data_IF_914459130598
#
_entry.id   IF_914459130598
#
_cell.length_a   1.000
_cell.length_b   1.000
_cell.length_c   1.000
_cell.angle_alpha   90.00
_cell.angle_beta   90.00
_cell.angle_gamma   90.00
#
_symmetry.space_group_name_H-M   'P 1'
#
loop_
_entity.id
_entity.type
_entity.pdbx_description
1 polymer ?
#
# COMPACT_ATOMS: atom_id res chain seq x y z
N UNK A 1 14.04 -3.52 -27.63
CA UNK A 1 14.22 -4.40 -27.29
C UNK A 1 14.03 -4.05 -25.67
N UNK A 2 12.62 -5.15 -25.66
CA UNK A 2 13.16 -5.10 -24.12
C UNK A 2 14.40 -5.47 -23.51
N UNK A 3 14.88 -5.19 -22.29
CA UNK A 3 16.33 -5.56 -21.69
C UNK A 3 15.48 -6.89 -20.82
N UNK A 4 16.41 -7.33 -20.78
CA UNK A 4 16.17 -8.65 -20.07
C UNK A 4 16.28 -8.34 -18.42
N UNK A 5 16.96 -7.34 -18.18
CA UNK A 5 16.79 -6.71 -16.58
C UNK A 5 16.39 -5.76 -16.37
N UNK A 6 15.38 -5.53 -17.04
CA UNK A 6 14.45 -3.92 -16.56
C UNK A 6 12.87 -4.08 -17.21
N UNK A 7 12.66 -3.43 -15.82
CA UNK A 7 10.90 -3.32 -15.90
C UNK A 7 10.13 -1.64 -16.50
N UNK A 8 9.47 -1.89 -17.27
CA UNK A 8 8.68 -0.31 -17.86
C UNK A 8 7.91 -0.20 -16.43
N UNK A 9 7.94 1.14 -16.16
CA UNK A 9 6.78 1.87 -15.34
C UNK A 9 5.38 1.35 -16.00
N UNK A 10 5.00 1.17 -16.92
CA UNK A 10 3.55 0.91 -17.19
C UNK A 10 3.37 -0.63 -16.60
N UNK A 11 4.40 -1.14 -16.80
CA UNK A 11 4.56 -3.10 -16.56
C UNK A 11 4.20 -2.84 -14.59
N UNK A 12 5.48 -1.99 -13.78
CA UNK A 12 5.08 -1.59 -12.45
C UNK A 12 4.21 -1.13 -11.92
N UNK A 13 3.37 -0.59 -12.53
CA UNK A 13 2.05 0.15 -11.91
C UNK A 13 1.25 -0.69 -11.99
N UNK A 14 1.22 -1.70 -12.71
CA UNK A 14 0.09 -2.96 -12.97
C UNK A 14 0.08 -3.90 -11.65
N UNK A 15 1.63 -4.06 -11.03
CA UNK A 15 2.06 -4.67 -10.08
C UNK A 15 1.70 -4.31 -8.64
N UNK A 16 2.07 -3.02 -8.53
CA UNK A 16 2.08 -2.19 -7.20
C UNK A 16 0.64 -2.13 -6.78
N UNK A 17 0.09 -2.34 -5.47
CA UNK A 17 -1.09 -2.83 -4.90
C UNK A 17 -1.66 -4.16 -5.28
N UNK A 18 -1.08 -4.61 -5.56
CA UNK A 18 -1.09 -6.34 -5.34
C UNK A 18 -0.32 -7.05 -4.65
N UNK A 19 -0.98 -8.26 -3.71
CA UNK A 19 0.34 -9.44 -3.55
C UNK A 19 1.10 -9.61 -3.96
N UNK A 20 0.68 -9.77 -5.33
CA UNK A 20 2.11 -10.42 -5.80
C UNK A 20 3.25 -9.31 -6.30
N UNK A 21 3.21 -8.10 -5.72
CA UNK A 21 4.12 -7.02 -6.30
C UNK A 21 5.41 -7.49 -5.89
N UNK A 22 6.78 -6.90 -6.59
CA UNK A 22 7.74 -7.48 -6.31
C UNK A 22 8.59 -6.63 -4.84
N UNK A 23 9.47 -6.95 -3.89
CA UNK A 23 9.86 -6.20 -2.91
C UNK A 23 10.64 -5.04 -4.13
N UNK A 24 9.79 -3.39 -3.58
CA UNK A 24 10.76 -2.54 -4.48
C UNK A 24 11.48 -1.70 -3.54
N UNK A 25 13.04 -1.87 -3.60
CA UNK A 25 14.10 -1.47 -3.37
C UNK A 25 14.43 0.30 -4.21
N UNK A 26 14.54 1.37 -2.96
CA UNK A 26 15.25 2.56 -3.65
C UNK A 26 16.39 2.63 -2.52
N UNK A 27 17.06 2.71 -3.95
CA UNK A 27 18.89 3.16 -3.59
C UNK A 27 19.21 4.46 -3.95
N UNK A 28 18.11 5.38 -4.11
CA UNK A 28 18.76 6.63 -4.23
C UNK A 28 19.74 7.24 -3.12
N UNK A 29 20.43 7.85 -3.84
CA UNK A 29 21.55 8.64 -2.73
C UNK A 29 20.52 9.67 -1.56
N UNK A 30 21.16 10.18 -0.78
CA UNK A 30 20.94 11.05 0.20
C UNK A 30 20.20 12.42 -1.09
N UNK A 31 21.17 13.01 -1.81
CA UNK A 31 21.12 13.83 -2.61
C UNK A 31 20.11 13.65 -3.47
N UNK A 32 20.13 12.55 -4.46
CA UNK A 32 18.64 12.52 -5.26
C UNK A 32 17.61 12.28 -4.67
N UNK A 33 17.26 11.90 -3.62
CA UNK A 33 16.36 11.98 -2.85
C UNK A 33 15.86 12.52 -1.98
N UNK A 34 16.53 14.05 -1.72
CA UNK A 34 16.56 15.18 -0.98
C UNK A 34 15.77 16.01 -2.01
N UNK A 35 16.40 16.14 -3.45
CA UNK A 35 15.70 16.53 -4.51
C UNK A 35 13.79 16.24 -4.56
N UNK A 36 13.83 15.01 -4.53
CA UNK A 36 12.74 14.93 -4.32
C UNK A 36 11.94 13.36 -3.57
N UNK A 37 11.64 14.00 -2.32
CA UNK A 37 11.47 13.56 -1.03
C UNK A 37 10.04 12.55 -1.28
N UNK A 38 9.79 11.85 -2.50
CA UNK A 38 8.62 11.36 -2.48
C UNK A 38 9.00 9.38 -3.10
N UNK A 39 8.19 8.83 -2.34
CA UNK A 39 8.65 7.52 -2.96
C UNK A 39 7.69 7.02 -4.07
N UNK A 40 8.52 5.68 -4.90
CA UNK A 40 7.40 4.92 -5.43
C UNK A 40 6.58 3.86 -4.56
N UNK A 41 5.18 3.93 -5.16
CA UNK A 41 3.89 3.61 -4.20
C UNK A 41 5.34 2.00 -3.45
N UNK A 42 4.55 1.81 -2.55
CA UNK A 42 5.23 0.42 -1.48
C UNK A 42 6.79 0.20 -1.59
N UNK A 43 7.74 1.16 -2.16
CA UNK A 43 8.95 0.88 -2.07
C UNK A 43 9.65 1.77 -0.25
N UNK A 44 10.75 0.68 -0.34
CA UNK A 44 11.77 1.12 0.94
C UNK A 44 13.34 1.52 0.73
N UNK A 45 13.30 2.76 0.78
CA UNK A 45 14.57 2.96 0.91
C UNK A 45 16.00 2.32 1.65
N UNK A 46 17.16 1.65 0.88
CA UNK A 46 17.85 0.93 1.51
C UNK A 46 19.28 1.28 0.60
N UNK A 47 20.37 1.57 1.78
CA UNK A 47 21.37 2.39 0.92
C UNK A 47 22.44 1.10 0.23
N UNK A 48 22.70 1.63 -0.73
CA UNK A 48 23.38 0.69 -1.87
C UNK A 48 25.00 -0.05 -1.27
N UNK A 49 25.54 0.90 -0.50
CA UNK A 49 26.69 0.69 -0.04
C UNK A 49 26.77 -0.48 1.18
N UNK A 50 25.72 -0.76 1.53
CA UNK A 50 25.43 -1.88 2.34
C UNK A 50 24.90 -3.02 2.04
N UNK A 51 24.30 -3.36 0.53
CA UNK A 51 23.70 -4.19 -0.17
C UNK A 51 23.44 -5.43 0.31
N UNK A 52 25.13 -5.78 0.92
CA UNK A 52 25.48 -7.03 1.30
C UNK A 52 25.12 -7.18 2.90
N UNK A 53 25.06 -6.27 3.40
CA UNK A 53 24.26 -6.16 4.88
C UNK A 53 22.76 -6.59 4.65
N UNK A 54 21.77 -6.26 3.89
CA UNK A 54 20.15 -6.26 4.37
C UNK A 54 19.73 -7.18 2.95
N UNK A 55 21.18 -7.60 1.72
CA UNK A 55 20.27 -8.28 0.94
C UNK A 55 19.23 -9.96 1.67
N UNK A 56 19.59 -10.10 2.46
CA UNK A 56 18.71 -11.18 3.38
C UNK A 56 17.48 -10.99 4.28
N UNK A 57 17.15 -9.80 4.36
CA UNK A 57 16.07 -9.23 4.94
C UNK A 57 14.89 -8.64 3.74
N UNK A 58 15.31 -9.44 2.84
CA UNK A 58 14.30 -9.09 1.32
C UNK A 58 13.40 -10.53 1.54
N UNK A 59 12.34 -10.33 1.98
CA UNK A 59 11.31 -11.12 2.38
C UNK A 59 10.15 -11.71 0.90
N UNK A 60 10.38 -11.36 -0.84
CA UNK A 60 10.33 -11.48 -1.49
C UNK A 60 11.27 -12.48 -2.56
N UNK A 61 10.43 -13.07 -3.37
CA UNK A 61 11.40 -14.24 -4.34
C UNK A 61 12.16 -13.31 -5.29
N UNK A 62 11.60 -11.92 -5.38
CA UNK A 62 11.73 -11.49 -6.91
C UNK A 62 12.09 -9.76 -6.32
N UNK A 63 12.75 -8.62 -6.42
CA UNK A 63 12.57 -7.43 -5.95
C UNK A 63 12.62 -6.61 -7.77
N UNK A 64 12.32 -5.17 -7.72
CA UNK A 64 12.58 -4.09 -8.53
C UNK A 64 13.26 -2.97 -7.72
N UNK A 65 14.11 -2.62 -8.14
CA UNK A 65 15.65 -1.73 -7.51
C UNK A 65 15.21 -0.29 -8.41
N UNK A 66 15.18 0.60 -8.11
CA UNK A 66 15.31 2.16 -8.60
C UNK A 66 16.03 2.41 -7.51
N UNK A 67 16.67 3.66 -8.62
CA UNK A 67 17.26 4.51 -8.35
C UNK A 67 16.82 5.80 -9.28
N UNK A 68 17.57 6.90 -9.18
CA UNK A 68 17.33 8.19 -9.68
C UNK A 68 16.63 8.07 -11.21
N UNK A 69 17.83 7.48 -11.93
CA UNK A 69 18.11 7.53 -13.61
C UNK A 69 17.78 5.88 -14.23
N UNK A 70 17.83 4.53 -13.03
CA UNK A 70 17.67 3.32 -13.76
C UNK A 70 18.95 3.31 -14.45
N UNK A 71 20.42 3.63 -13.67
CA UNK A 71 21.31 3.89 -14.09
C UNK A 71 22.39 2.60 -13.18
N UNK A 72 23.90 3.16 -13.13
CA UNK A 72 24.87 2.17 -12.11
C UNK A 72 24.22 1.65 -10.60
N UNK A 73 23.51 2.72 -10.17
CA UNK A 73 23.58 1.77 -8.94
C UNK A 73 22.16 1.27 -8.69
N UNK A 74 21.13 1.38 -9.22
CA UNK A 74 20.20 -0.32 -9.39
C UNK A 74 20.53 -1.61 -9.89
N UNK A 75 21.48 -1.00 -11.00
CA UNK A 75 21.63 -2.64 -12.19
C UNK A 75 22.96 -3.12 -10.81
N UNK A 76 23.76 -2.45 -10.02
CA UNK A 76 24.77 -2.98 -9.13
C UNK A 76 24.21 -3.98 -8.18
N UNK A 77 23.02 -2.99 -7.28
CA UNK A 77 21.86 -3.77 -5.88
C UNK A 77 21.24 -4.61 -7.19
N UNK A 78 20.91 -4.78 -7.97
CA UNK A 78 19.87 -6.07 -8.68
C UNK A 78 20.97 -6.98 -8.96
N UNK A 79 22.30 -6.64 -9.31
CA UNK A 79 23.35 -7.83 -9.67
C UNK A 79 23.59 -8.90 -8.31
N UNK A 80 23.81 -7.84 -7.02
CA UNK A 80 24.05 -8.15 -5.71
C UNK A 80 22.85 -9.10 -5.33
N UNK A 81 21.61 -8.89 -5.77
CA UNK A 81 20.19 -9.71 -4.95
C UNK A 81 20.26 -10.54 -6.06
N UNK A 82 20.60 -10.83 -7.46
CA UNK A 82 20.63 -12.19 -8.22
C UNK A 82 21.53 -13.07 -7.80
N UNK A 83 22.79 -12.10 -7.39
CA UNK A 83 23.84 -13.07 -6.74
C UNK A 83 23.19 -14.06 -5.25
N UNK A 84 22.34 -13.34 -4.86
CA UNK A 84 21.90 -13.59 -3.81
C UNK A 84 20.71 -14.89 -3.56
N UNK A 85 20.50 -15.35 -5.38
CA UNK A 85 19.34 -16.23 -5.22
C UNK A 85 17.69 -15.00 -5.14
N UNK A 86 18.31 -13.72 -5.30
CA UNK A 86 16.75 -13.30 -5.66
C UNK A 86 16.76 -12.47 -6.62
N UNK A 87 15.45 -13.01 -7.95
CA UNK A 87 15.15 -12.51 -9.04
C UNK A 87 15.10 -10.93 -8.94
N UNK A 88 15.47 -10.11 -9.64
CA UNK A 88 15.82 -8.42 -9.55
C UNK A 88 15.88 -7.61 -10.84
N UNK A 89 15.05 -6.88 -11.07
CA UNK A 89 14.93 -5.79 -12.46
C UNK A 89 14.97 -4.34 -11.64
N UNK A 90 15.49 -3.60 -12.87
CA UNK A 90 15.02 -2.09 -12.72
C UNK A 90 14.34 -1.24 -12.96
N UNK A 91 14.10 -0.59 -12.24
CA UNK A 91 12.87 0.40 -12.87
C UNK A 91 13.69 0.96 -13.99
N UNK A 92 13.08 0.74 -15.30
CA UNK A 92 13.73 1.62 -16.59
C UNK A 92 13.41 3.50 -16.12
N UNK A 93 14.98 3.86 -16.50
CA UNK A 93 14.62 5.64 -16.60
C UNK A 93 14.30 5.81 -14.83
N UNK A 94 14.48 4.60 -13.98
CA UNK A 94 14.59 4.98 -12.42
C UNK A 94 13.51 6.07 -11.71
N UNK A 95 13.64 6.80 -10.94
CA UNK A 95 12.25 7.14 -10.29
C UNK A 95 11.46 8.55 -11.38
N UNK A 96 13.06 9.52 -12.22
CA UNK A 96 12.54 10.27 -12.66
C UNK A 96 11.55 10.26 -14.17
N UNK A 97 11.64 9.00 -14.74
CA UNK A 97 10.90 8.60 -15.65
C UNK A 97 9.36 7.81 -14.95
N UNK A 98 9.57 7.48 -13.45
CA UNK A 98 8.53 7.34 -13.06
C UNK A 98 7.27 8.40 -12.74
N UNK A 99 7.76 9.56 -12.22
CA UNK A 99 7.12 10.28 -11.35
C UNK A 99 7.26 11.52 -12.74
N UNK A 100 7.93 11.70 -13.93
CA UNK A 100 7.65 12.48 -15.43
C UNK A 100 6.94 11.80 -15.88
N UNK A 101 6.39 10.53 -15.76
CA UNK A 101 5.23 9.58 -16.39
C UNK A 101 3.88 9.77 -15.48
N UNK A 102 3.90 10.63 -15.18
CA UNK A 102 2.99 11.32 -13.99
C UNK A 102 1.98 9.75 -12.74
N UNK A 103 3.03 8.81 -12.84
CA UNK A 103 2.35 7.66 -11.48
C UNK A 103 2.90 8.08 -10.66
N UNK A 104 1.93 7.99 -9.64
CA UNK A 104 2.06 8.08 -8.22
C UNK A 104 2.82 7.86 -7.80
N UNK A 105 3.02 9.09 -6.53
CA UNK A 105 4.80 8.78 -5.45
C UNK A 105 4.31 9.37 -4.08
N UNK A 106 4.58 8.51 -3.86
CA UNK A 106 3.68 8.54 -1.74
C UNK A 106 5.18 9.97 -1.09
N UNK A 107 4.65 11.00 -0.55
CA UNK A 107 5.70 11.79 -0.28
C UNK A 107 5.98 11.34 0.88
N UNK A 108 7.43 11.62 1.56
CA UNK A 108 8.28 10.69 2.67
C UNK A 108 7.45 12.19 3.71
N UNK A 109 7.01 13.21 3.98
CA UNK A 109 6.31 13.43 5.11
C UNK A 109 5.37 13.24 4.93
N UNK A 110 4.44 12.13 4.65
CA UNK A 110 3.62 11.62 5.01
C UNK A 110 3.36 10.32 5.92
N UNK A 111 5.02 10.31 5.91
CA UNK A 111 5.19 8.45 6.57
C UNK A 111 5.19 8.96 7.91
N UNK A 112 4.82 7.94 9.32
CA UNK A 112 5.20 7.65 10.45
C UNK A 112 7.33 8.01 10.29
N UNK A 113 7.45 8.01 11.58
CA UNK A 113 8.74 7.51 12.13
C UNK A 113 8.62 6.10 11.56
N UNK A 114 9.71 5.11 10.67
CA UNK A 114 10.03 4.23 10.79
C UNK A 114 10.49 3.54 12.31
N UNK A 115 10.11 2.46 12.57
CA UNK A 115 11.46 1.55 13.74
C UNK A 115 13.00 1.06 13.62
N UNK A 116 13.08 0.56 14.26
CA UNK A 116 14.48 -0.38 14.41
C UNK A 116 14.87 -1.45 12.62
N UNK A 117 13.49 -1.45 12.88
CA UNK A 117 13.51 -2.82 11.28
C UNK A 117 13.29 -1.80 10.75
N UNK A 118 13.19 -0.28 10.10
CA UNK A 118 12.98 0.33 9.21
C UNK A 118 11.16 0.42 8.75
N UNK A 119 10.24 -0.56 9.72
CA UNK A 119 8.67 -0.51 9.35
C UNK A 119 7.77 0.82 10.32
N UNK A 120 6.92 1.04 9.57
CA UNK A 120 6.17 1.74 10.15
C UNK A 120 5.31 0.99 11.48
N UNK A 121 4.98 1.48 12.30
CA UNK A 121 4.11 0.79 13.28
C UNK A 121 2.91 1.81 14.07
N UNK A 122 1.84 1.11 13.05
CA UNK A 122 0.01 2.22 13.53
C UNK A 122 -0.36 1.79 14.56
N UNK A 123 -1.06 2.45 15.20
CA UNK A 123 -2.10 1.53 16.47
C UNK A 123 -3.68 2.39 16.20
N UNK A 124 -4.56 1.15 16.45
CA UNK A 124 -6.06 1.55 16.62
C UNK A 124 -6.38 0.99 17.69
N UNK A 125 -8.30 1.17 17.68
CA UNK A 125 -8.50 0.38 18.93
C UNK A 125 -8.92 -0.98 18.54
N UNK A 126 -9.14 -1.78 18.85
CA UNK A 126 -9.40 -3.53 18.79
C UNK A 126 -10.50 -3.66 18.52
N UNK A 127 -10.96 -4.85 17.80
CA UNK A 127 -12.22 -5.04 17.25
C UNK A 127 -12.67 -4.05 15.86
N UNK A 128 -11.15 -4.39 14.78
CA UNK A 128 -11.14 -3.20 13.81
C UNK A 128 -12.76 -3.75 12.70
N UNK A 129 -13.34 -3.08 11.48
CA UNK A 129 -13.96 -2.80 10.75
C UNK A 129 -13.55 -2.26 9.62
N UNK A 130 -14.18 -2.45 8.30
CA UNK A 130 -14.09 -1.05 7.47
C UNK A 130 -13.11 0.08 7.56
N UNK A 131 -13.01 0.90 7.99
CA UNK A 131 -11.70 1.87 7.84
C UNK A 131 -10.20 1.25 8.62
N UNK A 132 -10.44 0.82 9.69
CA UNK A 132 -9.33 -0.23 10.55
C UNK A 132 -9.19 -1.32 9.99
N UNK A 133 -9.70 -1.65 8.70
CA UNK A 133 -9.18 -2.88 7.93
C UNK A 133 -8.45 -2.31 6.29
N UNK A 134 -9.52 -1.39 6.24
CA UNK A 134 -8.52 -0.39 4.62
C UNK A 134 -7.78 0.10 4.67
N UNK A 135 -7.61 0.98 5.95
CA UNK A 135 -6.24 1.46 6.29
C UNK A 135 -4.99 0.63 6.03
N UNK A 136 -5.20 -0.29 7.23
CA UNK A 136 -4.03 -1.01 7.30
C UNK A 136 -3.53 -1.65 5.36
N UNK A 137 -5.15 -1.73 4.73
CA UNK A 137 -4.63 -2.34 3.62
C UNK A 137 -4.20 -1.89 2.59
N UNK A 138 -4.42 -0.48 2.80
CA UNK A 138 -4.01 0.63 1.51
C UNK A 138 -2.21 1.01 2.64
N UNK A 139 -2.20 0.92 3.33
CA UNK A 139 -0.60 1.20 3.72
C UNK A 139 0.37 -0.24 3.74
N UNK A 140 -0.22 -1.56 3.48
CA UNK A 140 0.61 -2.90 3.63
C UNK A 140 1.13 -3.30 1.31
N UNK A 141 -0.13 -2.07 0.79
CA UNK A 141 0.08 -2.75 -0.97
C UNK A 141 0.34 -1.06 -1.53
N UNK A 142 0.78 -0.03 -1.01
CA UNK A 142 1.26 1.07 -1.53
C UNK A 142 1.79 1.90 -0.39
N UNK A 143 2.46 1.63 0.98
CA UNK A 143 3.31 2.54 1.83
C UNK A 143 4.20 1.93 2.47
N UNK A 144 3.74 1.23 3.09
CA UNK A 144 5.24 0.31 3.57
C UNK A 144 4.43 -1.44 3.67
N UNK A 145 5.02 -2.44 2.59
CA UNK A 145 4.90 -3.45 2.71
C UNK A 145 4.74 -4.39 3.91
N UNK A 146 5.58 -3.82 4.92
CA UNK A 146 6.07 -4.68 6.33
C UNK A 146 5.65 -3.78 7.38
N UNK A 147 4.11 -3.00 7.32
CA UNK A 147 3.58 -1.76 8.54
C UNK A 147 3.17 -2.84 9.49
N UNK A 148 3.55 -2.48 10.64
CA UNK A 148 2.93 -2.97 12.25
C UNK A 148 1.86 -2.75 12.15
N UNK A 149 0.99 -2.94 13.11
CA UNK A 149 -0.73 -2.62 13.40
C UNK A 149 -0.73 -3.43 14.77
N UNK A 150 -0.74 -2.49 15.70
CA UNK A 150 -1.41 -2.52 16.83
C UNK A 150 -3.21 -2.26 17.39
N UNK A 151 -3.40 -3.68 17.87
CA UNK A 151 -4.91 -3.22 18.19
C UNK A 151 -5.16 -3.67 19.50
N UNK A 152 -5.59 -2.52 20.15
CA UNK A 152 -5.52 -2.47 21.86
C UNK A 152 -7.21 -1.36 22.36
N UNK A 153 -7.02 -1.39 23.54
CA UNK A 153 -8.02 -1.38 24.17
C UNK A 153 -8.39 0.39 23.63
N UNK A 154 -9.30 0.94 23.50
CA UNK A 154 -10.01 2.12 23.21
C UNK A 154 -9.25 3.23 23.88
N UNK A 155 -8.97 2.78 25.23
CA UNK A 155 -8.60 4.08 26.23
C UNK A 155 -7.09 4.02 26.36
N UNK A 156 -6.57 3.11 26.25
CA UNK A 156 -4.87 2.66 25.22
C UNK A 156 -4.20 3.05 24.45
N UNK A 157 -5.04 3.24 23.20
CA UNK A 157 -4.56 4.03 22.14
C UNK A 157 -3.21 5.06 22.08
N UNK A 158 -3.56 6.43 22.31
CA UNK A 158 -2.75 7.07 22.84
C UNK A 158 -1.18 7.06 23.36
N UNK A 159 -1.48 6.20 24.95
CA UNK A 159 -0.40 5.65 25.70
C UNK A 159 0.40 4.89 24.70
N UNK A 160 -0.23 4.06 24.28
CA UNK A 160 0.40 3.19 23.33
C UNK A 160 1.04 3.79 22.21
N UNK A 161 0.76 5.01 21.54
CA UNK A 161 0.93 5.27 20.31
C UNK A 161 2.49 5.82 21.25
N UNK A 162 2.39 6.72 22.03
CA UNK A 162 3.99 7.30 22.45
C UNK A 162 4.90 7.08 23.03
N UNK A 163 4.27 5.30 24.04
CA UNK A 163 5.27 4.21 24.38
C UNK A 163 5.92 3.55 23.73
N UNK A 164 5.46 3.38 22.67
CA UNK A 164 5.52 2.60 20.72
C UNK A 164 6.08 3.16 20.22
N UNK A 165 5.90 3.97 19.59
CA UNK A 165 6.39 4.75 18.70
C UNK A 165 4.99 4.87 17.44
N UNK A 166 4.10 4.35 17.75
CA UNK A 166 2.93 3.84 16.95
C UNK A 166 1.83 5.03 16.65
N UNK A 167 1.70 5.04 15.38
CA UNK A 167 0.78 6.48 14.97
C UNK A 167 -0.40 5.68 14.96
N UNK A 168 -1.17 7.01 15.87
CA UNK A 168 -2.93 6.55 15.98
C UNK A 168 -3.35 6.76 14.70
N UNK A 169 -4.52 6.04 14.19
CA UNK A 169 -5.15 6.36 13.45
C UNK A 169 -6.50 5.74 13.78
N UNK A 170 -7.93 6.52 13.19
CA UNK A 170 -9.03 6.00 13.20
C UNK A 170 -9.78 6.25 14.54
N UNK A 171 -9.05 7.16 15.11
CA UNK A 171 -10.05 7.38 17.00
C UNK A 171 -10.42 8.26 16.96
N UNK A 172 -11.47 8.54 18.56
CA UNK A 172 -12.13 9.44 18.26
C UNK A 172 -10.98 10.82 19.48
N UNK A 173 -10.35 11.27 18.86
CA UNK A 173 -9.18 12.02 19.13
C UNK A 173 -8.84 13.00 18.71
N UNK A 174 -8.05 13.70 18.56
CA UNK A 174 -7.48 14.86 17.38
C UNK A 174 -5.90 14.40 16.80
N UNK A 175 -6.30 13.06 16.32
CA UNK A 175 -4.99 12.95 15.63
C UNK A 175 -4.46 13.21 13.74
N UNK A 176 -3.88 13.24 13.33
CA UNK A 176 -4.09 13.20 11.92
C UNK A 176 -4.68 12.36 11.04
N UNK A 177 -4.45 11.32 11.20
CA UNK A 177 -4.96 10.47 10.38
C UNK A 177 -6.29 9.63 10.85
N UNK A 178 -7.57 10.76 10.65
CA UNK A 178 -9.08 10.35 10.90
C UNK A 178 -9.67 11.28 10.14
N UNK A 179 -11.14 10.89 10.41
CA UNK A 179 -12.18 11.53 9.53
C UNK A 179 -11.93 12.89 9.56
N UNK A 180 -12.62 13.70 8.27
CA UNK A 180 -12.57 14.94 8.01
C UNK A 180 -13.44 15.48 7.04
N UNK A 181 -14.83 15.70 7.74
CA UNK A 181 -15.62 16.24 7.58
C UNK A 181 -16.37 14.91 7.07
N UNK A 182 -16.25 14.87 5.60
CA UNK A 182 -17.39 14.16 5.01
C UNK A 182 -16.17 12.82 4.80
N UNK A 183 -15.50 12.93 4.84
CA UNK A 183 -14.40 11.70 4.39
C UNK A 183 -13.92 11.05 5.31
N UNK A 184 -13.98 9.78 4.85
CA UNK A 184 -13.37 8.57 6.14
C UNK A 184 -11.83 8.58 6.51
N UNK A 185 -10.85 8.11 7.51
CA UNK A 185 -9.41 7.97 7.37
C UNK A 185 -9.07 7.33 6.04
N UNK A 186 -9.68 6.18 5.37
CA UNK A 186 -9.31 5.96 4.68
C UNK A 186 -9.38 6.81 3.18
N UNK A 187 -9.98 7.63 3.17
CA UNK A 187 -9.91 8.84 2.24
C UNK A 187 -8.88 9.91 2.23
N UNK A 188 -8.88 10.05 3.28
CA UNK A 188 -7.34 11.25 4.26
C UNK A 188 -5.86 10.47 3.47
N UNK A 189 -5.99 9.28 4.09
CA UNK A 189 -5.03 8.34 3.98
C UNK A 189 -4.43 8.12 1.89
N UNK A 190 -5.95 8.03 0.87
CA UNK A 190 -5.51 8.09 -0.24
C UNK A 190 -4.95 9.80 -0.81
N UNK A 191 -5.44 10.42 -0.16
CA UNK A 191 -5.42 12.09 -0.61
C UNK A 191 -3.78 12.50 0.08
N UNK A 192 -3.39 11.81 1.08
CA UNK A 192 -2.53 12.59 1.54
C UNK A 192 -1.06 11.56 1.28
N UNK A 193 -1.59 10.20 1.17
CA UNK A 193 -0.35 9.45 0.49
C UNK A 193 0.34 9.46 -1.11
N UNK A 194 -0.63 10.70 -1.42
CA UNK A 194 -0.58 10.97 -3.08
C UNK A 194 -1.23 9.75 -3.76
N UNK A 195 -1.66 8.98 -3.07
CA UNK A 195 -2.27 7.67 -4.27
C UNK A 195 -3.72 8.22 -4.66
N UNK A 196 -4.16 9.21 -5.08
CA UNK A 196 -5.65 9.66 -5.62
C UNK A 196 -5.65 9.04 -7.10
N UNK A 197 -5.60 7.89 -7.54
CA UNK A 197 -5.92 7.12 -8.66
C UNK A 197 -7.01 6.64 -8.99
N UNK A 198 -7.41 6.95 -10.09
CA UNK A 198 -9.12 6.51 -10.27
C UNK A 198 -9.48 5.59 -9.48
N UNK A 199 -8.66 3.62 -10.15
CA UNK A 199 -8.97 2.58 -8.76
C UNK A 199 -9.59 3.02 -7.35
N UNK A 200 -8.23 3.90 -6.89
CA UNK A 200 -8.43 3.91 -5.31
C UNK A 200 -9.27 5.01 -4.97
N UNK A 201 -9.69 5.94 -5.78
CA UNK A 201 -11.02 6.90 -4.87
C UNK A 201 -12.39 6.13 -5.36
N UNK A 202 -12.11 5.10 -6.54
CA UNK A 202 -13.25 4.22 -6.95
C UNK A 202 -13.26 3.49 -5.42
N UNK A 203 -12.54 2.89 -4.89
CA UNK A 203 -12.33 2.45 -3.63
C UNK A 203 -12.97 3.12 -2.64
N UNK A 204 -12.46 3.91 -2.52
CA UNK A 204 -12.43 5.37 -1.28
C UNK A 204 -13.60 6.00 -1.26
N UNK A 205 -14.84 5.99 -2.48
CA UNK A 205 -15.68 5.97 -1.69
C UNK A 205 -16.66 4.71 -1.61
N UNK A 206 -16.48 3.41 -2.22
CA UNK A 206 -16.81 2.40 -1.79
C UNK A 206 -16.96 2.11 0.36
N UNK A 207 -15.78 2.25 0.14
CA UNK A 207 -15.37 2.50 1.88
C UNK A 207 -16.03 3.55 2.51
N UNK A 208 -16.01 5.04 2.05
CA UNK A 208 -16.49 5.77 3.24
C UNK A 208 -18.06 6.02 2.94
N UNK A 209 -18.70 4.91 2.00
CA UNK A 209 -19.73 4.39 2.21
C UNK A 209 -20.47 3.66 2.98
N UNK A 210 -19.70 2.43 3.20
CA UNK A 210 -19.58 1.57 4.33
C UNK A 210 -19.57 2.07 5.53
N UNK A 211 -18.68 3.22 5.48
CA UNK A 211 -17.83 3.26 7.22
C UNK A 211 -18.68 4.37 7.76
N UNK A 212 -18.98 5.69 6.62
CA UNK A 212 -19.88 6.09 7.85
C UNK A 212 -21.63 6.24 7.48
N UNK A 213 -22.29 4.81 7.03
CA UNK A 213 -23.58 4.36 6.98
C UNK A 213 -24.06 5.07 5.69
N UNK A 214 -23.77 5.41 4.93
CA UNK A 214 -24.00 6.30 3.28
C UNK A 214 -24.19 5.17 2.69
N UNK A 215 -25.25 4.42 2.68
CA UNK A 215 -24.59 2.87 1.64
C UNK A 215 -25.14 3.37 0.21
N UNK A 216 -25.32 4.79 0.05
CA UNK A 216 -26.36 4.55 -1.48
C UNK A 216 -25.02 5.64 -2.14
N UNK A 217 -24.11 5.93 -1.52
CA UNK A 217 -22.88 6.33 -2.10
C UNK A 217 -22.21 5.26 -3.10
N UNK A 218 -22.79 3.99 -2.88
CA UNK A 218 -21.72 2.94 -3.99
C UNK A 218 -22.75 1.60 -3.34
N UNK A 219 -23.56 1.47 -4.47
CA UNK A 219 -24.07 -0.21 -4.79
C UNK A 219 -23.07 -0.76 -3.81
N UNK A 220 -22.07 -1.36 -3.56
CA UNK A 220 -21.33 -2.26 -3.16
C UNK A 220 -20.70 -2.38 -2.03
N UNK A 221 -21.11 -1.02 -1.25
CA UNK A 221 -21.18 -1.00 -0.19
C UNK A 221 -22.00 -1.59 1.26
N UNK A 222 -22.92 -2.24 0.79
CA UNK A 222 -23.99 -2.98 1.45
C UNK A 222 -22.81 -3.76 1.87
N UNK A 223 -22.66 -4.43 0.54
CA UNK A 223 -21.77 -5.93 0.63
C UNK A 223 -20.21 -6.20 1.42
N UNK A 224 -19.87 -4.87 0.80
CA UNK A 224 -18.53 -4.68 1.82
C UNK A 224 -19.06 -4.51 3.25
N UNK A 225 -19.84 -3.91 3.59
CA UNK A 225 -20.37 -3.90 5.05
C UNK A 225 -20.83 -4.65 5.80
N UNK A 226 -21.52 -6.28 5.07
CA UNK A 226 -21.80 -7.01 5.25
C UNK A 226 -20.84 -8.31 5.13
N UNK A 227 -20.17 -8.42 4.90
CA UNK A 227 -18.79 -9.08 4.85
C UNK A 227 -17.69 -8.65 6.05
N UNK A 228 -17.55 -7.48 6.16
CA UNK A 228 -16.75 -6.84 7.53
C UNK A 228 -17.35 -6.98 8.72
N UNK A 229 -18.67 -6.95 8.72
CA UNK A 229 -19.29 -7.61 10.09
C UNK A 229 -19.08 -8.68 10.12
N UNK A 230 -19.43 -9.48 9.29
CA UNK A 230 -19.11 -11.17 8.94
C UNK A 230 -17.72 -11.21 9.81
N UNK A 231 -16.64 -11.01 8.68
CA UNK A 231 -15.52 -11.74 9.80
C UNK A 231 -15.35 -11.25 10.85
N UNK A 232 -15.52 -9.55 10.81
CA UNK A 232 -15.51 -9.39 12.54
C UNK A 232 -16.45 -10.22 13.49
N UNK A 233 -17.43 -11.62 13.05
CA UNK A 233 -17.67 -12.39 13.97
C UNK A 233 -16.95 -13.92 13.88
N UNK A 234 -15.96 -13.82 12.56
CA UNK A 234 -15.82 -14.69 12.69
C UNK A 234 -14.38 -15.14 13.37
N UNK A 235 -13.62 -14.33 13.56
CA UNK A 235 -12.54 -14.13 13.91
C UNK A 235 -12.39 -13.05 16.08
N UNK A 236 -12.04 -13.77 16.57
CA UNK A 236 -11.86 -13.29 17.60
C UNK A 236 -10.50 -12.34 17.77
N UNK A 237 -9.51 -12.69 17.29
CA UNK A 237 -7.88 -12.17 17.08
C UNK A 237 -8.25 -11.30 16.23
N UNK A 238 -7.50 -9.74 16.38
CA UNK A 238 -7.90 -8.62 15.62
C UNK A 238 -7.02 -8.80 14.57
N UNK A 239 -5.77 -9.54 14.55
CA UNK A 239 -4.67 -9.63 13.48
C UNK A 239 -5.05 -10.83 12.16
N UNK A 240 -5.87 -11.76 12.87
CA UNK A 240 -6.35 -13.09 12.22
C UNK A 240 -7.39 -12.35 11.49
N UNK A 241 -8.15 -11.17 11.82
CA UNK A 241 -9.23 -10.87 10.83
C UNK A 241 -8.39 -9.75 10.07
N UNK A 242 -7.60 -8.90 10.28
CA UNK A 242 -6.99 -8.08 9.68
C UNK A 242 -6.48 -8.78 8.40
N UNK A 243 -5.62 -10.09 8.79
CA UNK A 243 -5.08 -11.15 7.15
C UNK A 243 -6.39 -11.62 6.72
N UNK A 244 -7.35 -12.13 7.25
CA UNK A 244 -8.91 -12.16 6.35
C UNK A 244 -9.27 -10.92 5.38
N UNK A 245 -8.81 -10.29 6.05
CA UNK A 245 -9.35 -8.81 5.48
C UNK A 245 -9.24 -8.65 4.58
N UNK A 246 -7.72 -8.85 4.15
CA UNK A 246 -6.43 -8.34 3.51
C UNK A 246 -6.94 -8.85 1.79
N UNK A 247 -7.28 -9.78 1.58
CA UNK A 247 -7.56 -10.66 0.44
C UNK A 247 -9.17 -10.38 0.28
N UNK A 248 -10.01 -9.72 1.02
CA UNK A 248 -11.35 -9.04 0.49
C UNK A 248 -10.97 -7.59 -0.42
N UNK A 249 -10.16 -6.71 0.51
CA UNK A 249 -9.60 -5.16 -0.40
C UNK A 249 -8.60 -5.53 -1.44
N UNK A 250 -8.25 -6.46 -1.66
CA UNK A 250 -7.52 -7.01 -2.95
C UNK A 250 -8.50 -7.15 -3.66
N UNK A 251 -9.76 -7.81 -3.17
CA UNK A 251 -10.58 -8.33 -4.49
C UNK A 251 -11.17 -7.07 -4.88
N UNK A 252 -11.72 -6.38 -3.84
CA UNK A 252 -12.47 -5.08 -4.35
C UNK A 252 -11.40 -3.66 -5.07
N UNK A 253 -10.20 -4.09 -4.58
CA UNK A 253 -9.12 -3.17 -5.71
C UNK A 253 -8.99 -3.43 -6.95
N UNK A 254 -8.81 -5.06 -7.52
CA UNK A 254 -9.16 -5.31 -8.55
C UNK A 254 -10.16 -5.30 -9.17
N UNK A 255 -11.27 -5.28 -8.70
CA UNK A 255 -12.68 -4.65 -9.69
C UNK A 255 -12.75 -3.71 -9.79
N UNK A 256 -12.11 -2.81 -8.50
CA UNK A 256 -12.28 -1.33 -9.01
C UNK A 256 -11.36 -0.72 -10.22
N UNK A 257 -10.25 -1.87 -10.20
CA UNK A 257 -9.12 -1.28 -11.40
C UNK A 257 -9.49 -2.21 -13.06
N UNK A 258 -9.98 -3.34 -12.77
CA UNK A 258 -9.91 -4.14 -13.86
C UNK A 258 -11.17 -4.00 -14.23
N UNK A 259 -12.18 -4.63 -13.32
CA UNK A 259 -13.51 -5.00 -13.57
C UNK A 259 -14.95 -4.64 -13.50
N UNK A 260 -15.09 -3.42 -13.57
CA UNK A 260 -15.83 -2.38 -13.39
C UNK A 260 -17.05 -2.64 -14.21
N UNK A 261 -16.62 -2.64 -15.44
CA UNK A 261 -17.35 -3.20 -16.84
C UNK A 261 -18.21 -4.34 -16.99
N UNK A 262 -17.87 -5.40 -16.17
CA UNK A 262 -17.89 -6.79 -16.29
C UNK A 262 -19.54 -7.25 -15.09
N UNK A 263 -19.96 -7.85 -15.86
CA UNK A 263 -21.38 -8.32 -15.35
C UNK A 263 -21.46 -9.69 -15.50
N UNK A 264 -22.11 -10.11 -14.58
CA UNK A 264 -22.42 -12.01 -14.45
C UNK A 264 -24.05 -12.29 -14.89
N UNK A 265 -24.09 -11.96 -15.82
CA UNK A 265 -25.59 -12.12 -16.45
C UNK A 265 -25.92 -13.22 -17.22
N UNK A 266 -26.23 -13.92 -17.04
CA UNK A 266 -26.98 -15.44 -17.95
C UNK A 266 -28.76 -15.50 -18.20
N UNK A 267 -28.27 -15.30 -19.29
CA UNK A 267 -27.41 -16.32 -20.50
C UNK A 267 -26.58 -15.05 -21.27
N UNK A 268 -24.89 -15.55 -20.77
CA UNK A 268 -24.63 -14.51 -21.64
C UNK A 268 -24.50 -13.84 -22.62
N UNK A 269 -24.68 -12.73 -22.83
CA UNK A 269 -25.00 -11.86 -23.94
C UNK A 269 -23.82 -12.49 -24.76
N UNK A 270 -24.17 -12.99 -25.76
CA UNK A 270 -22.95 -13.47 -27.09
C UNK A 270 -22.11 -11.95 -27.58
N UNK A 271 -20.98 -12.22 -27.50
CA UNK A 271 -20.05 -10.76 -28.12
C UNK A 271 -20.66 -10.96 -29.59
N UNK A 272 -21.38 -10.20 -29.86
CA UNK A 272 -21.55 -10.11 -31.63
C UNK A 272 -19.99 -9.92 -32.26
N UNK A 273 -20.06 -10.42 -33.36
CA UNK A 273 -18.54 -10.73 -34.00
C UNK A 273 -18.25 -9.42 -34.95
#
# INVERSE_FOLDING_TARGET
>A
MSSYLEISSEKLARLIGTPNCPALIDVRVDEDFDADPRLVPGSARRDYRTVQDWTHDVDKASAIVICQQGKKLSHGVAAWLRNAGISADVLEGGFEAWVEGGSPAVPSSALPERNAQGHTVWVTRARPKIDRIACPWLIRRFVDPHAVFLYVAPSEVEMVGERFRATPFDIDAPVRWSHRGERCTFDVMVEEFGLATAPLLRLARIVRAADTARLELAPEASGLLAASLGLSRMYADDLEQLDAGMLLYDAFYRWCRDATNETHNWPSAKKDA
#
